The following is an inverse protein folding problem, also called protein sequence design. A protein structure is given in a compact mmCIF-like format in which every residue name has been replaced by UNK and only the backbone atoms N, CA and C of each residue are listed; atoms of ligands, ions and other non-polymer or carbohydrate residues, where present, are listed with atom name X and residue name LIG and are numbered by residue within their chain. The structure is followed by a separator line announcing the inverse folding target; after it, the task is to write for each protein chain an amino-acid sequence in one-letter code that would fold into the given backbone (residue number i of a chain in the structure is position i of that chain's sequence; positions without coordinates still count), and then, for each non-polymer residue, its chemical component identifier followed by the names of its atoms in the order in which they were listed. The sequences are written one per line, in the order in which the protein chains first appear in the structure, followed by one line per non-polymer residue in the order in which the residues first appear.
data_IF_386221633573
#
_entry.id   IF_386221633573
#
_cell.length_a   1.000
_cell.length_b   1.000
_cell.length_c   1.000
_cell.angle_alpha   90.00
_cell.angle_beta   90.00
_cell.angle_gamma   90.00
#
_symmetry.space_group_name_H-M   'P 1'
#
loop_
_entity.id
_entity.type
_entity.pdbx_description
1 polymer ?
#
# COMPACT_ATOMS: atom_id res chain seq x y z
N UNK A 1 24.75 -27.66 -11.70
CA UNK A 1 25.61 -28.02 -13.08
C UNK A 1 24.33 -28.40 -13.56
N UNK A 2 23.41 -29.52 -13.31
CA UNK A 2 22.22 -30.09 -14.16
C UNK A 2 21.53 -29.14 -14.76
N UNK A 3 20.71 -27.83 -14.13
CA UNK A 3 19.54 -27.12 -14.44
C UNK A 3 20.23 -26.80 -16.05
N UNK A 4 21.41 -26.28 -16.01
CA UNK A 4 22.46 -25.54 -16.74
C UNK A 4 22.05 -26.21 -18.37
N UNK A 5 22.58 -27.93 -18.29
CA UNK A 5 22.57 -28.54 -19.41
C UNK A 5 21.04 -28.88 -19.46
N UNK A 6 19.95 -29.04 -18.83
CA UNK A 6 18.82 -29.02 -18.88
C UNK A 6 18.20 -28.11 -19.67
N UNK A 7 18.68 -26.82 -19.69
CA UNK A 7 18.40 -25.90 -20.29
C UNK A 7 19.11 -25.26 -21.89
N UNK A 8 20.34 -26.03 -21.45
CA UNK A 8 20.94 -26.30 -22.58
C UNK A 8 20.17 -27.25 -23.78
N UNK A 9 20.02 -28.04 -23.46
CA UNK A 9 19.48 -29.27 -24.52
C UNK A 9 17.98 -29.27 -24.94
N UNK A 10 17.30 -28.05 -24.15
CA UNK A 10 16.02 -27.62 -24.32
C UNK A 10 15.70 -26.83 -25.46
N UNK A 11 17.38 -25.83 -25.27
CA UNK A 11 17.22 -24.61 -26.19
C UNK A 11 17.72 -25.50 -27.63
N UNK A 12 18.82 -25.62 -27.24
CA UNK A 12 19.79 -26.71 -28.86
C UNK A 12 18.32 -27.53 -29.51
N UNK A 13 17.55 -28.46 -28.52
CA UNK A 13 15.70 -29.30 -29.30
C UNK A 13 15.12 -28.49 -29.94
N UNK A 14 14.72 -27.37 -29.63
CA UNK A 14 13.80 -26.52 -29.69
C UNK A 14 14.11 -25.76 -31.42
N UNK A 15 15.40 -25.06 -30.70
CA UNK A 15 16.48 -24.82 -32.26
C UNK A 15 16.40 -25.54 -33.38
N UNK A 16 16.61 -27.21 -33.12
CA UNK A 16 17.08 -28.04 -33.97
C UNK A 16 15.65 -28.73 -34.54
N UNK A 17 14.34 -28.35 -34.02
CA UNK A 17 13.22 -29.01 -34.31
C UNK A 17 13.00 -30.65 -34.14
N UNK A 18 13.72 -30.84 -33.15
CA UNK A 18 13.90 -32.42 -32.54
C UNK A 18 13.47 -32.69 -31.33
N UNK A 19 11.81 -31.89 -30.69
CA UNK A 19 11.61 -32.10 -29.33
C UNK A 19 11.11 -32.88 -29.70
N UNK A 20 11.36 -34.39 -28.43
CA UNK A 20 10.57 -35.53 -28.26
C UNK A 20 10.43 -36.23 -27.33
N UNK A 21 9.63 -36.84 -26.90
CA UNK A 21 9.10 -37.68 -25.71
C UNK A 21 10.16 -38.11 -24.82
N UNK A 22 11.32 -38.49 -25.38
CA UNK A 22 13.03 -38.76 -25.07
C UNK A 22 13.64 -37.79 -24.41
N UNK A 23 13.60 -36.74 -25.28
CA UNK A 23 14.33 -35.48 -24.77
C UNK A 23 13.98 -34.82 -23.81
N UNK A 24 12.08 -34.70 -23.26
CA UNK A 24 11.21 -34.64 -21.72
C UNK A 24 11.51 -35.18 -20.86
N UNK A 25 11.73 -36.98 -21.07
CA UNK A 25 11.86 -37.65 -20.38
C UNK A 25 13.82 -37.29 -19.75
N UNK A 26 14.35 -37.12 -20.49
CA UNK A 26 15.65 -36.92 -20.18
C UNK A 26 15.82 -35.49 -19.61
N UNK A 27 15.19 -34.20 -19.74
CA UNK A 27 15.04 -33.16 -19.23
C UNK A 27 14.24 -33.46 -17.53
N UNK A 28 13.14 -34.60 -17.53
CA UNK A 28 12.53 -34.56 -16.11
C UNK A 28 13.63 -35.22 -15.33
N UNK A 29 14.35 -36.53 -15.73
CA UNK A 29 15.23 -37.05 -14.83
C UNK A 29 16.34 -36.30 -14.68
N UNK A 30 16.83 -35.16 -15.42
CA UNK A 30 17.69 -34.17 -15.25
C UNK A 30 17.27 -33.13 -13.51
N UNK A 31 16.14 -33.35 -13.42
CA UNK A 31 15.14 -32.37 -12.73
C UNK A 31 14.91 -33.01 -11.51
N UNK A 32 14.46 -34.30 -11.40
CA UNK A 32 14.22 -35.19 -10.42
C UNK A 32 15.35 -35.85 -9.38
N UNK A 33 16.55 -35.98 -10.34
CA UNK A 33 17.82 -36.38 -10.00
C UNK A 33 18.44 -35.55 -8.00
N UNK A 34 17.05 -34.28 -7.63
CA UNK A 34 17.90 -33.46 -6.77
C UNK A 34 16.33 -33.25 -6.17
N UNK A 35 15.81 -34.76 -4.89
CA UNK A 35 15.31 -34.27 -4.01
C UNK A 35 16.00 -34.12 -2.21
N UNK A 36 15.95 -33.34 -1.93
CA UNK A 36 15.68 -32.55 -0.39
C UNK A 36 16.80 -32.11 0.48
N UNK A 37 17.96 -32.44 0.24
CA UNK A 37 18.81 -31.83 1.36
C UNK A 37 19.85 -30.97 0.80
N UNK A 38 20.26 -30.69 -0.39
CA UNK A 38 20.81 -29.55 -1.05
C UNK A 38 20.01 -28.10 -1.55
N UNK A 39 19.07 -28.30 -1.89
CA UNK A 39 18.19 -27.48 -2.45
C UNK A 39 17.97 -26.58 -1.13
N UNK A 40 16.86 -26.77 0.10
CA UNK A 40 16.93 -26.62 1.55
C UNK A 40 18.55 -25.77 1.91
N UNK A 41 19.43 -26.08 2.16
CA UNK A 41 20.65 -25.69 2.00
C UNK A 41 21.17 -24.02 1.60
N UNK A 42 20.89 -24.42 -0.38
CA UNK A 42 21.24 -23.32 -0.77
C UNK A 42 20.01 -21.85 -0.60
N UNK A 43 18.47 -22.96 -0.52
CA UNK A 43 17.06 -21.99 -0.22
C UNK A 43 17.53 -21.05 0.77
N UNK A 44 18.17 -21.51 2.29
CA UNK A 44 18.63 -20.61 3.32
C UNK A 44 19.59 -19.77 3.23
N UNK A 45 20.83 -20.29 2.54
CA UNK A 45 21.98 -19.15 2.49
C UNK A 45 21.49 -18.05 1.37
N UNK A 46 20.92 -17.97 0.44
CA UNK A 46 20.07 -17.23 -0.61
C UNK A 46 19.04 -16.55 0.41
N UNK A 47 18.44 -17.10 1.05
CA UNK A 47 17.57 -16.04 2.27
C UNK A 47 17.96 -15.32 3.14
N UNK A 48 19.38 -15.77 4.05
CA UNK A 48 20.21 -14.96 4.55
C UNK A 48 21.17 -13.65 3.67
N UNK A 49 21.19 -14.22 2.65
CA UNK A 49 21.45 -12.68 1.95
C UNK A 49 20.97 -11.98 1.39
N UNK A 50 20.06 -12.42 1.08
CA UNK A 50 18.37 -10.90 0.66
C UNK A 50 18.70 -10.27 2.33
N UNK A 51 18.16 -10.84 3.12
CA UNK A 51 17.95 -10.13 4.61
C UNK A 51 19.41 -9.57 5.04
N UNK A 52 19.90 -9.76 5.05
CA UNK A 52 21.54 -8.81 5.28
C UNK A 52 21.65 -7.59 3.84
N UNK A 53 21.17 -7.68 2.95
CA UNK A 53 20.94 -6.74 1.65
C UNK A 53 19.86 -5.59 2.10
N UNK A 54 18.44 -6.37 2.67
CA UNK A 54 17.48 -5.36 2.95
C UNK A 54 18.20 -5.05 4.65
N UNK A 55 19.03 -5.38 5.69
CA UNK A 55 19.66 -4.52 6.44
C UNK A 55 20.19 -3.44 5.98
N UNK A 56 21.27 -3.74 5.14
CA UNK A 56 21.84 -2.68 4.52
C UNK A 56 21.34 -1.59 4.01
N UNK A 57 20.30 -2.05 3.13
CA UNK A 57 19.53 -0.94 2.38
C UNK A 57 18.78 0.11 3.46
N UNK A 58 18.63 -0.46 4.25
CA UNK A 58 17.77 0.17 5.49
C UNK A 58 18.49 1.25 6.37
N UNK A 59 19.88 0.41 6.20
CA UNK A 59 20.49 1.53 7.49
C UNK A 59 21.50 2.62 6.38
N UNK A 60 21.99 2.60 5.55
CA UNK A 60 22.40 3.31 4.36
C UNK A 60 21.66 4.60 3.99
N UNK A 61 20.01 4.07 3.75
CA UNK A 61 18.97 5.46 3.83
C UNK A 61 18.27 6.03 4.88
N UNK A 62 18.20 5.22 6.15
CA UNK A 62 18.20 6.09 7.16
C UNK A 62 19.19 6.77 7.31
N UNK A 63 20.55 6.85 7.23
CA UNK A 63 21.50 7.78 7.52
C UNK A 63 21.74 8.64 6.34
N UNK A 64 21.45 8.32 5.34
CA UNK A 64 20.99 9.31 4.10
C UNK A 64 20.38 10.90 4.59
N UNK A 65 18.45 10.10 4.82
CA UNK A 65 17.51 10.94 5.29
C UNK A 65 17.92 11.55 6.78
N UNK A 66 19.02 11.32 7.55
CA UNK A 66 19.04 11.68 8.66
C UNK A 66 19.81 12.95 7.93
N UNK A 67 21.14 12.94 7.24
CA UNK A 67 21.46 13.92 6.97
C UNK A 67 20.85 15.08 6.14
N UNK A 68 19.95 14.20 5.28
CA UNK A 68 19.21 15.42 4.46
C UNK A 68 18.86 16.13 5.12
N UNK A 69 17.70 15.50 6.46
CA UNK A 69 17.00 16.48 7.28
C UNK A 69 17.98 17.58 8.21
N UNK A 70 19.04 16.52 8.79
CA UNK A 70 19.71 17.70 9.49
C UNK A 70 19.48 18.54 10.46
N UNK A 71 18.17 18.10 11.24
CA UNK A 71 17.59 18.51 11.93
C UNK A 71 17.00 19.95 12.10
N UNK A 72 16.54 20.39 10.78
CA UNK A 72 15.98 21.42 10.42
C UNK A 72 15.25 21.63 9.71
N UNK A 73 13.68 21.63 9.99
CA UNK A 73 12.04 21.43 9.84
C UNK A 73 11.75 22.13 8.27
N UNK A 74 12.60 23.18 7.81
CA UNK A 74 12.92 23.61 6.39
C UNK A 74 13.72 22.32 5.12
N UNK A 75 14.44 21.58 5.38
CA UNK A 75 15.24 20.78 4.35
C UNK A 75 14.19 19.59 4.08
N UNK A 76 12.78 19.43 4.68
CA UNK A 76 11.72 18.62 4.76
C UNK A 76 11.44 19.17 2.75
N UNK A 77 12.09 20.40 2.35
CA UNK A 77 11.75 20.74 1.13
C UNK A 77 13.09 20.24 0.06
N UNK A 78 13.70 19.61 0.40
CA UNK A 78 14.92 18.95 0.09
C UNK A 78 14.60 17.55 -0.49
N UNK A 79 13.58 16.62 -0.28
CA UNK A 79 13.03 15.41 -0.30
C UNK A 79 12.57 15.83 -1.63
N UNK A 80 12.15 14.79 -2.77
CA UNK A 80 12.32 14.55 -3.69
C UNK A 80 10.31 14.20 -3.51
N UNK A 81 9.43 14.53 -4.25
CA UNK A 81 7.84 14.23 -4.51
C UNK A 81 7.87 13.90 -5.33
N UNK A 82 6.45 12.81 -5.82
CA UNK A 82 6.06 12.63 -7.00
C UNK A 82 4.86 13.82 -7.53
N UNK A 83 4.81 14.04 -8.75
CA UNK A 83 4.50 15.26 -9.67
C UNK A 83 3.29 14.73 -9.74
N UNK A 84 2.51 13.62 -8.49
CA UNK A 84 0.71 14.06 -8.79
C UNK A 84 0.10 15.49 -8.52
N UNK A 85 -0.38 15.46 -9.48
CA UNK A 85 -1.06 16.84 -9.07
C UNK A 85 -0.45 18.40 -9.06
N UNK A 86 0.80 18.08 -9.04
CA UNK A 86 2.01 19.20 -8.69
C UNK A 86 1.50 19.84 -7.02
N UNK A 87 0.87 18.54 -5.99
CA UNK A 87 0.68 18.86 -5.02
C UNK A 87 1.54 18.90 -3.78
N UNK A 88 2.74 19.26 -3.30
CA UNK A 88 3.39 18.94 -2.39
C UNK A 88 3.09 18.90 -0.46
N UNK A 89 1.83 19.11 -0.57
CA UNK A 89 1.08 19.44 0.77
C UNK A 89 -0.14 17.92 0.73
N UNK A 90 0.27 17.23 -0.13
CA UNK A 90 -0.69 15.77 -0.24
C UNK A 90 -0.05 14.88 0.91
N UNK A 91 -1.22 13.84 1.44
CA UNK A 91 -0.63 13.42 2.52
C UNK A 91 0.40 12.36 2.10
N UNK A 92 0.29 11.98 1.29
CA UNK A 92 0.34 10.29 0.36
C UNK A 92 1.61 10.28 -0.43
N UNK A 93 1.49 11.69 -1.10
CA UNK A 93 3.28 12.06 -1.88
C UNK A 93 3.63 13.39 -1.84
N UNK A 94 3.04 13.93 -0.74
CA UNK A 94 3.69 15.35 -0.36
C UNK A 94 4.85 15.19 0.92
N UNK A 95 4.97 16.54 1.26
CA UNK A 95 5.95 16.59 2.37
C UNK A 95 5.00 15.81 4.16
N UNK A 96 4.07 16.46 3.61
CA UNK A 96 3.54 15.81 5.17
C UNK A 96 3.24 14.18 5.53
N UNK A 97 3.62 13.43 4.25
CA UNK A 97 3.75 11.81 4.30
C UNK A 97 4.89 11.33 4.35
N UNK A 98 6.45 12.39 3.86
CA UNK A 98 7.28 12.60 4.19
C UNK A 98 7.40 12.14 5.47
N UNK A 99 7.03 13.50 6.09
CA UNK A 99 7.54 13.70 7.83
C UNK A 99 6.92 12.59 8.10
N UNK A 100 5.92 11.93 8.43
CA UNK A 100 5.08 10.93 8.98
C UNK A 100 5.94 9.68 8.66
N UNK A 101 6.16 9.43 7.54
CA UNK A 101 7.19 7.86 7.57
C UNK A 101 8.51 8.29 7.85
N UNK A 102 8.89 9.40 8.29
CA UNK A 102 10.39 9.91 8.76
C UNK A 102 10.14 9.14 9.93
N UNK A 103 9.25 9.75 10.87
CA UNK A 103 8.99 9.51 12.33
C UNK A 103 8.81 8.14 12.61
N UNK A 104 7.95 7.87 12.13
CA UNK A 104 7.81 5.89 12.04
C UNK A 104 8.86 4.80 11.39
N UNK A 105 10.05 5.94 10.84
CA UNK A 105 11.30 5.32 10.64
C UNK A 105 11.79 5.28 11.78
N UNK A 106 11.55 6.17 12.95
CA UNK A 106 12.61 6.35 13.58
C UNK A 106 14.03 7.13 13.44
N UNK A 107 13.77 8.03 12.22
CA UNK A 107 14.61 9.79 11.64
C UNK A 107 14.59 10.79 12.35
N UNK A 108 13.30 11.35 12.66
CA UNK A 108 12.82 12.09 13.58
C UNK A 108 11.57 11.66 14.65
N UNK A 109 12.08 12.66 15.89
CA UNK A 109 11.32 12.48 16.73
C UNK A 109 10.02 13.21 16.69
N UNK A 110 8.96 12.93 17.86
CA UNK A 110 7.91 13.98 17.80
C UNK A 110 7.82 15.70 17.84
N UNK A 111 8.99 15.97 18.57
CA UNK A 111 9.34 17.17 18.70
C UNK A 111 9.70 18.16 17.31
N UNK A 112 10.45 17.23 16.31
CA UNK A 112 10.78 17.70 15.30
C UNK A 112 9.64 17.80 13.79
N UNK A 113 8.54 16.36 14.24
CA UNK A 113 7.69 16.40 13.82
C UNK A 113 6.65 17.78 13.58
N UNK A 114 6.53 17.95 15.42
CA UNK A 114 5.65 19.29 15.28
C UNK A 114 6.69 20.40 14.68
N UNK A 115 7.49 20.87 14.76
CA UNK A 115 8.07 21.83 13.89
C UNK A 115 8.48 21.53 12.82
N UNK A 116 7.78 20.72 12.05
CA UNK A 116 7.91 20.41 10.49
C UNK A 116 6.32 20.89 9.99
N UNK A 117 5.15 20.33 11.39
CA UNK A 117 3.81 20.44 11.36
C UNK A 117 4.13 22.41 10.88
N UNK A 118 4.55 23.01 12.15
CA UNK A 118 3.80 24.50 11.95
C UNK A 118 4.91 24.84 11.07
N UNK A 119 5.99 24.68 10.41
CA UNK A 119 6.81 25.21 9.16
C UNK A 119 5.87 24.95 7.86
N UNK A 120 5.33 23.61 7.87
CA UNK A 120 4.29 23.12 6.32
C UNK A 120 3.00 24.14 6.47
N UNK A 121 2.10 24.49 7.80
CA UNK A 121 1.54 25.34 7.70
C UNK A 121 2.11 26.47 7.22
N UNK A 122 2.95 27.18 7.74
CA UNK A 122 3.43 28.49 7.50
C UNK A 122 3.84 28.55 5.62
N UNK A 123 4.06 27.48 5.23
CA UNK A 123 4.75 27.47 4.06
C UNK A 123 3.60 27.32 3.26
N UNK A 124 2.40 26.23 3.65
CA UNK A 124 0.98 26.84 2.88
C UNK A 124 0.04 27.74 3.30
N UNK A 125 0.66 28.95 3.97
CA UNK A 125 -0.46 30.36 4.10
C UNK A 125 0.41 31.52 3.20
N UNK A 126 1.69 30.65 2.89
CA UNK A 126 2.61 32.18 1.94
C UNK A 126 2.08 31.87 0.62
N UNK A 127 2.08 30.14 0.52
CA UNK A 127 2.07 29.72 -0.71
C UNK A 127 0.61 29.23 -1.85
N UNK A 128 -0.30 29.61 -1.02
CA UNK A 128 -1.64 29.56 -0.95
C UNK A 128 -2.31 29.81 -2.10
N UNK A 129 -1.86 30.40 -3.22
CA UNK A 129 -2.34 30.84 -4.15
C UNK A 129 -1.87 29.84 -5.65
N UNK A 130 -0.82 29.08 -4.96
CA UNK A 130 0.12 27.84 -5.94
C UNK A 130 -0.35 26.39 -5.67
N UNK A 131 -0.70 26.27 -4.33
CA UNK A 131 -0.58 24.86 -4.15
C UNK A 131 -2.51 24.60 -4.54
N UNK A 132 -2.54 23.76 -4.88
CA UNK A 132 -4.05 23.11 -5.40
C UNK A 132 -4.18 22.11 -4.25
N UNK A 133 -5.38 22.42 -3.60
CA UNK A 133 -5.57 21.28 -2.62
C UNK A 133 -7.09 21.15 -2.53
N UNK A 134 -7.44 19.89 -2.49
CA UNK A 134 -8.69 19.79 -2.26
C UNK A 134 -9.22 19.03 -0.80
N UNK A 135 -10.74 18.82 -0.51
CA UNK A 135 -10.85 18.37 0.16
C UNK A 135 -10.55 16.99 1.03
N UNK A 136 -10.37 16.02 0.42
CA UNK A 136 -10.23 14.96 0.58
C UNK A 136 -8.51 13.88 1.45
N UNK A 137 -8.99 12.91 1.66
CA UNK A 137 -7.78 12.19 2.34
C UNK A 137 -6.31 12.47 1.79
N UNK A 138 -6.50 12.05 0.74
CA UNK A 138 -5.15 11.70 -0.23
C UNK A 138 -4.17 13.06 -0.74
N UNK A 139 -5.15 13.85 -1.03
CA UNK A 139 -4.70 15.37 -1.59
C UNK A 139 -5.26 16.08 -1.10
N UNK A 140 -5.62 16.25 -0.21
CA UNK A 140 -6.72 17.54 0.50
C UNK A 140 -6.38 17.78 1.93
N UNK A 141 -7.11 18.66 2.22
CA UNK A 141 -7.50 19.38 3.43
C UNK A 141 -7.56 18.25 4.83
N UNK A 142 -8.80 17.25 4.57
CA UNK A 142 -8.91 15.99 5.16
C UNK A 142 -7.18 15.45 5.65
N UNK A 143 -6.61 15.06 4.60
CA UNK A 143 -5.26 14.48 4.64
C UNK A 143 -4.12 15.39 5.91
N UNK A 144 -4.25 16.48 5.34
CA UNK A 144 -3.23 17.70 6.34
C UNK A 144 -3.90 17.89 7.74
N UNK A 145 -5.37 17.82 8.32
CA UNK A 145 -5.75 17.91 9.12
C UNK A 145 -5.16 16.73 10.14
N UNK A 146 -5.34 15.58 9.70
CA UNK A 146 -4.85 14.44 10.43
C UNK A 146 -3.64 14.66 10.46
N UNK A 147 -2.54 14.48 9.48
CA UNK A 147 -1.02 15.28 9.76
C UNK A 147 -1.09 15.72 11.37
N UNK A 148 -1.44 17.04 10.82
CA UNK A 148 -1.68 18.16 12.02
C UNK A 148 -1.70 17.44 13.37
N UNK A 149 -2.96 16.77 13.29
CA UNK A 149 -3.29 15.96 14.57
C UNK A 149 -2.45 15.37 14.61
N UNK A 150 -1.54 14.03 14.42
CA UNK A 150 -0.73 13.38 14.59
C UNK A 150 0.57 13.89 14.61
N UNK A 151 0.85 15.27 14.14
CA UNK A 151 2.03 15.82 14.41
C UNK A 151 2.14 16.60 15.82
N UNK A 152 0.86 16.43 16.62
CA UNK A 152 0.85 17.15 18.21
C UNK A 152 0.00 18.60 18.01
N UNK A 153 -0.16 18.92 17.25
CA UNK A 153 -0.68 20.31 16.68
C UNK A 153 -2.09 20.60 17.57
N UNK A 154 -2.03 22.07 17.96
CA UNK A 154 -3.48 21.88 18.89
C UNK A 154 -4.60 21.81 17.83
N UNK A 155 -6.00 21.45 18.48
CA UNK A 155 -6.54 21.67 17.83
C UNK A 155 -6.73 22.93 17.38
N UNK A 156 -6.98 24.34 18.19
CA UNK A 156 -6.97 25.89 17.99
C UNK A 156 -6.13 25.71 16.89
N UNK A 157 -5.40 25.62 16.54
CA UNK A 157 -3.78 25.39 15.25
C UNK A 157 -3.88 24.83 14.21
N UNK A 158 -4.91 24.11 13.96
CA UNK A 158 -5.33 23.29 12.83
C UNK A 158 -6.43 23.79 12.09
N UNK A 159 -5.62 24.45 11.02
CA UNK A 159 -6.47 25.27 9.74
C UNK A 159 -7.14 24.76 8.91
N UNK A 160 -6.28 23.35 8.64
CA UNK A 160 -6.97 22.91 7.74
C UNK A 160 -8.32 21.70 7.96
N UNK A 161 -7.94 21.66 9.50
CA UNK A 161 -9.67 21.04 9.78
C UNK A 161 -10.86 22.25 9.58
N UNK A 162 -10.70 23.34 10.28
CA UNK A 162 -11.35 24.62 9.91
C UNK A 162 -12.11 24.91 8.72
N UNK A 163 -11.28 24.62 8.07
CA UNK A 163 -11.39 25.08 6.27
C UNK A 163 -12.21 23.92 5.47
N UNK A 164 -11.64 22.65 5.86
CA UNK A 164 -12.18 21.38 5.61
C UNK A 164 -13.98 21.35 6.30
N UNK A 165 -13.94 21.85 7.95
CA UNK A 165 -15.48 21.63 8.43
C UNK A 165 -16.37 23.04 7.93
N UNK A 166 -15.65 24.30 7.41
CA UNK A 166 -16.41 25.12 6.53
C UNK A 166 -17.20 24.82 5.63
N UNK A 167 -16.34 23.98 4.86
CA UNK A 167 -16.69 23.52 3.05
C UNK A 167 -17.47 22.50 3.39
N UNK A 168 -17.62 21.27 4.27
CA UNK A 168 -18.70 20.81 4.48
C UNK A 168 -20.47 21.40 5.13
N UNK A 169 -19.98 22.33 5.74
CA UNK A 169 -21.44 23.22 6.15
C UNK A 169 -21.93 23.58 4.76
N UNK A 170 -21.02 24.36 4.27
CA UNK A 170 -21.04 25.43 2.72
C UNK A 170 -21.72 24.80 1.51
N UNK A 171 -21.40 23.39 1.00
CA UNK A 171 -21.52 22.79 -0.27
C UNK A 171 -22.47 21.36 -0.30
N UNK A 172 -22.72 21.09 -1.01
CA UNK A 172 -23.56 19.53 -1.34
C UNK A 172 -21.94 19.05 -1.88
N UNK A 173 -21.48 18.58 -0.77
CA UNK A 173 -20.53 17.75 -1.29
C UNK A 173 -20.56 16.01 -1.54
N UNK A 174 -20.20 15.82 -3.56
CA UNK A 174 -20.79 14.55 -4.08
C UNK A 174 -19.69 14.15 -4.26
N UNK A 175 -18.53 13.71 -4.33
CA UNK A 175 -17.30 12.55 -4.10
C UNK A 175 -17.44 12.40 -3.14
N UNK A 176 -17.15 10.98 -3.24
CA UNK A 176 -18.05 9.59 -2.54
C UNK A 176 -16.42 8.57 -2.49
N UNK A 177 -15.33 8.69 -3.30
CA UNK A 177 -14.33 7.79 -3.22
C UNK A 177 -13.28 8.33 -2.13
N UNK A 178 -12.27 7.31 -1.95
CA UNK A 178 -11.77 6.97 -0.35
C UNK A 178 -9.77 8.19 -0.85
N UNK A 179 -9.73 8.66 -1.72
CA UNK A 179 -8.79 9.54 -2.20
C UNK A 179 -9.21 11.04 -1.95
N UNK A 180 -10.77 11.00 -2.54
CA UNK A 180 -11.01 12.55 -2.58
C UNK A 180 -12.11 13.06 -1.85
N UNK A 181 -12.83 11.88 -1.55
CA UNK A 181 -14.52 11.78 -1.16
C UNK A 181 -14.63 11.61 0.21
N UNK A 182 -16.26 11.67 0.45
CA UNK A 182 -16.34 11.73 1.70
C UNK A 182 -16.26 10.01 2.57
N UNK A 183 -16.03 9.52 1.83
CA UNK A 183 -15.27 8.32 2.37
C UNK A 183 -14.11 8.52 3.39
N UNK A 184 -13.14 9.00 2.65
CA UNK A 184 -11.63 9.56 3.12
C UNK A 184 -11.52 10.31 3.89
N UNK A 185 -12.78 11.52 4.25
CA UNK A 185 -12.63 12.58 4.86
C UNK A 185 -13.33 12.30 5.90
N UNK A 186 -14.47 11.06 6.12
CA UNK A 186 -15.07 10.35 7.36
C UNK A 186 -14.03 9.69 8.06
N UNK A 187 -13.44 8.95 7.20
CA UNK A 187 -12.00 8.28 7.54
C UNK A 187 -11.13 8.85 8.43
N UNK A 188 -10.34 10.30 7.79
CA UNK A 188 -9.95 10.98 8.56
C UNK A 188 -10.70 11.67 9.60
N UNK A 189 -11.67 11.63 9.97
CA UNK A 189 -12.17 12.45 11.07
C UNK A 189 -12.43 11.56 12.39
N UNK A 190 -12.52 10.24 11.50
CA UNK A 190 -12.46 9.19 12.66
C UNK A 190 -11.29 9.61 13.56
N UNK A 191 -10.19 9.26 12.51
CA UNK A 191 -8.69 8.92 13.18
C UNK A 191 -8.80 10.24 13.97
N UNK A 192 -9.07 11.70 13.44
CA UNK A 192 -8.87 12.73 14.69
C UNK A 192 -9.77 12.58 15.66
N UNK A 193 -10.87 12.09 15.81
CA UNK A 193 -11.42 11.85 16.81
C UNK A 193 -11.42 10.35 18.02
N UNK A 194 -10.44 10.09 17.30
CA UNK A 194 -9.41 8.84 18.33
C UNK A 194 -8.22 9.57 19.56
N UNK A 195 -7.97 10.76 18.78
CA UNK A 195 -7.10 11.79 19.23
C UNK A 195 -7.53 12.70 20.63
N UNK A 196 -7.30 12.54 21.73
CA UNK A 196 -7.99 12.90 23.19
C UNK A 196 -8.14 14.55 23.13
N UNK A 197 -7.13 15.45 22.17
CA UNK A 197 -6.98 16.46 22.16
C UNK A 197 -7.99 17.35 21.12
N UNK A 198 -8.55 16.46 20.46
CA UNK A 198 -9.69 16.70 19.38
C UNK A 198 -10.85 16.74 19.81
N UNK A 199 -12.04 17.16 19.37
CA UNK A 199 -13.57 16.79 19.40
C UNK A 199 -13.75 15.64 18.89
N UNK A 200 -14.84 15.07 19.07
CA UNK A 200 -15.13 14.20 18.60
C UNK A 200 -16.03 14.59 17.19
N UNK A 201 -15.70 13.95 16.31
CA UNK A 201 -16.81 13.98 15.16
C UNK A 201 -17.70 12.92 14.37
N UNK A 202 -18.31 12.03 15.88
CA UNK A 202 -19.39 11.45 15.64
C UNK A 202 -20.31 11.52 14.83
N UNK A 203 -21.05 13.06 15.25
CA UNK A 203 -21.98 13.81 14.37
C UNK A 203 -21.69 13.49 13.25
N UNK A 204 -21.08 14.35 12.65
CA UNK A 204 -20.80 14.52 11.73
C UNK A 204 -20.37 13.54 10.31
N UNK A 205 -19.45 12.29 10.42
CA UNK A 205 -19.17 11.09 10.69
C UNK A 205 -20.41 10.38 10.07
N UNK A 206 -21.38 9.92 11.32
CA UNK A 206 -22.82 9.31 10.57
C UNK A 206 -23.84 10.46 9.76
N UNK A 207 -23.93 11.51 9.75
CA UNK A 207 -24.12 12.41 8.74
C UNK A 207 -24.30 12.05 7.37
N UNK A 208 -22.85 11.71 7.06
CA UNK A 208 -22.31 11.12 5.80
C UNK A 208 -22.07 9.59 5.55
N UNK A 209 -22.21 8.92 6.23
CA UNK A 209 -22.46 7.16 6.72
C UNK A 209 -23.26 7.11 5.67
N UNK A 210 -24.48 7.92 5.93
CA UNK A 210 -25.72 7.14 5.40
C UNK A 210 -25.80 7.16 3.96
N UNK A 211 -24.98 8.59 3.66
CA UNK A 211 -24.73 8.55 2.26
C UNK A 211 -23.85 7.62 1.03
N UNK A 212 -22.84 7.45 2.26
CA UNK A 212 -22.03 6.28 1.58
C UNK A 212 -22.46 5.25 1.61
N UNK A 213 -22.92 4.30 2.44
CA UNK A 213 -24.13 3.31 2.75
C UNK A 213 -24.69 2.85 1.66
N UNK A 214 -25.66 3.87 1.07
CA UNK A 214 -26.55 4.39 0.50
C UNK A 214 -25.75 3.67 -1.29
N UNK A 215 -24.04 3.76 -1.42
CA UNK A 215 -23.82 3.45 -2.88
C UNK A 215 -24.68 2.30 -3.53
N UNK A 216 -24.96 2.14 -4.62
CA UNK A 216 -25.62 0.81 -4.95
C UNK A 216 -25.01 0.60 -6.80
N UNK A 217 -24.12 1.46 -7.36
CA UNK A 217 -23.64 1.57 -8.64
C UNK A 217 -22.15 1.92 -8.46
N UNK A 218 -21.26 1.50 -9.73
CA UNK A 218 -20.00 1.91 -9.75
C UNK A 218 -20.25 3.92 -9.49
N UNK A 219 -18.53 4.29 -8.78
CA UNK A 219 -18.58 5.30 -8.33
C UNK A 219 -18.13 6.40 -9.16
N UNK A 220 -17.42 5.46 -10.44
CA UNK A 220 -16.60 6.41 -10.94
C UNK A 220 -16.17 4.93 -11.64
N UNK A 221 -15.14 5.58 -13.00
CA UNK A 221 -14.73 4.56 -14.03
C UNK A 221 -13.25 3.74 -13.34
N UNK A 222 -13.08 3.86 -12.34
CA UNK A 222 -11.50 3.25 -11.41
C UNK A 222 -12.51 1.88 -10.32
N UNK A 223 -11.29 1.11 -10.27
CA UNK A 223 -11.60 0.03 -9.30
C UNK A 223 -10.34 -0.08 -8.45
N UNK A 224 -10.89 -0.22 -7.51
CA UNK A 224 -9.89 -0.37 -6.41
C UNK A 224 -10.44 0.30 -5.08
N UNK A 225 -8.81 0.74 -4.42
CA UNK A 225 -9.37 1.34 -3.10
C UNK A 225 -9.25 2.76 -3.09
N UNK A 226 -8.49 3.25 -4.10
CA UNK A 226 -8.23 4.85 -4.08
C UNK A 226 -9.53 5.78 -4.88
N UNK A 227 -10.09 5.16 -6.10
CA UNK A 227 -11.10 5.75 -6.61
C UNK A 227 -12.33 4.99 -6.85
N UNK A 228 -12.12 3.79 -6.43
CA UNK A 228 -13.62 2.82 -6.92
C UNK A 228 -13.98 2.35 -5.59
N UNK A 229 -14.99 1.54 -5.64
CA UNK A 229 -16.17 0.48 -4.68
C UNK A 229 -15.24 -0.02 -3.32
N UNK A 230 -14.26 -0.49 -3.70
CA UNK A 230 -13.00 -0.92 -2.61
C UNK A 230 -13.18 -0.28 -1.66
N UNK A 231 -12.60 1.07 -2.46
CA UNK A 231 -12.43 2.42 -1.10
C UNK A 231 -13.59 2.75 -0.16
N UNK A 232 -14.75 2.11 -0.85
CA UNK A 232 -15.79 2.17 -0.13
C UNK A 232 -15.84 1.46 1.20
N UNK A 233 -16.36 0.02 0.71
CA UNK A 233 -16.18 -0.92 1.36
C UNK A 233 -14.97 -1.14 2.77
N UNK A 234 -13.97 -0.30 2.54
CA UNK A 234 -12.70 0.09 3.33
C UNK A 234 -13.63 0.76 4.80
N UNK A 235 -13.69 2.14 3.50
CA UNK A 235 -14.23 3.23 5.10
C UNK A 235 -15.44 2.56 5.43
N UNK A 236 -16.49 1.83 5.15
CA UNK A 236 -17.26 0.76 5.81
C UNK A 236 -16.57 0.08 7.51
N UNK A 237 -15.92 -0.80 6.64
CA UNK A 237 -15.30 -1.27 7.66
C UNK A 237 -14.89 -0.90 8.78
N UNK A 238 -14.28 0.40 8.56
CA UNK A 238 -13.33 0.85 9.75
C UNK A 238 -14.59 1.70 10.73
N UNK A 239 -15.81 2.32 10.05
CA UNK A 239 -16.82 3.03 10.89
C UNK A 239 -17.35 2.19 11.98
N UNK A 240 -17.67 1.13 11.83
CA UNK A 240 -18.22 0.18 12.47
C UNK A 240 -17.74 -1.30 12.86
N UNK A 241 -18.16 -2.25 13.63
CA UNK A 241 -17.70 -3.45 13.90
C UNK A 241 -19.27 -3.71 13.16
N UNK A 242 -18.88 -4.73 11.93
CA UNK A 242 -20.01 -5.32 10.86
C UNK A 242 -20.51 -5.98 11.43
N UNK A 243 -19.89 -6.83 13.01
CA UNK A 243 -20.73 -8.29 13.12
C UNK A 243 -21.94 -7.35 13.84
N UNK A 244 -22.06 -6.33 14.38
CA UNK A 244 -23.08 -6.14 15.44
C UNK A 244 -24.80 -5.21 14.39
N UNK A 245 -24.12 -4.80 13.19
CA UNK A 245 -25.11 -4.46 12.38
C UNK A 245 -25.01 -5.13 10.77
N UNK A 246 -26.06 -5.62 10.49
CA UNK A 246 -26.50 -6.55 9.26
C UNK A 246 -26.27 -5.35 8.10
N UNK A 247 -27.15 -3.96 7.96
CA UNK A 247 -27.41 -3.51 6.47
C UNK A 247 -26.17 -3.25 6.36
N UNK A 248 -25.06 -3.03 7.50
CA UNK A 248 -23.91 -2.05 6.98
C UNK A 248 -22.68 -3.04 6.21
N UNK A 249 -23.17 -4.36 6.92
CA UNK A 249 -22.10 -5.67 6.26
C UNK A 249 -22.76 -5.88 5.23
N UNK A 250 -24.22 -5.84 4.91
CA UNK A 250 -24.85 -5.76 3.31
C UNK A 250 -24.62 -4.63 1.93
N UNK A 251 -23.80 -3.39 3.25
CA UNK A 251 -23.47 -2.60 1.86
C UNK A 251 -22.20 -2.47 1.51
N UNK A 252 -21.26 -3.41 2.77
CA UNK A 252 -19.64 -3.47 2.37
C UNK A 252 -19.73 -4.68 1.45
N UNK A 253 -20.29 -5.83 1.54
CA UNK A 253 -19.93 -7.06 0.53
C UNK A 253 -20.97 -5.78 -1.17
N UNK A 254 -21.83 -5.54 -1.12
CA UNK A 254 -22.39 -5.39 -2.06
C UNK A 254 -21.70 -3.83 -2.54
N UNK A 255 -20.66 -3.98 -2.13
CA UNK A 255 -19.81 -2.61 -2.78
C UNK A 255 -18.69 -3.58 -3.75
N UNK A 256 -17.79 -4.71 -2.74
CA UNK A 256 -17.36 -5.61 -3.32
C UNK A 256 -18.04 -6.30 -4.77
N UNK A 257 -18.97 -6.46 -4.61
CA UNK A 257 -19.24 -7.38 -5.65
C UNK A 257 -19.92 -6.30 -7.21
N UNK A 258 -19.98 -5.01 -6.07
CA UNK A 258 -20.30 -3.95 -7.85
C UNK A 258 -19.25 -4.19 -8.35
N UNK A 259 -17.55 -4.25 -7.88
CA UNK A 259 -16.29 -4.32 -8.84
C UNK A 259 -15.78 -5.38 -9.43
N UNK A 260 -16.17 -6.50 -8.46
CA UNK A 260 -16.26 -7.86 -8.58
C UNK A 260 -16.95 -8.33 -9.88
N UNK A 261 -18.43 -8.11 -10.62
CA UNK A 261 -19.11 -8.24 -10.95
C UNK A 261 -18.63 -7.79 -12.18
N UNK A 262 -17.73 -7.05 -12.52
CA UNK A 262 -17.21 -6.25 -13.82
C UNK A 262 -16.30 -7.55 -14.22
N UNK A 263 -15.58 -8.21 -13.78
CA UNK A 263 -14.81 -9.46 -14.10
C UNK A 263 -15.27 -10.76 -14.15
N UNK A 264 -17.13 -11.14 -13.85
CA UNK A 264 -17.69 -12.33 -13.80
C UNK A 264 -17.45 -13.04 -14.95
N UNK A 265 -16.91 -13.13 -16.11
CA UNK A 265 -16.83 -13.87 -17.19
C UNK A 265 -15.54 -14.30 -17.27
N UNK A 266 -14.13 -13.40 -16.33
CA UNK A 266 -13.03 -13.77 -16.76
C UNK A 266 -13.04 -16.08 -16.09
N UNK A 267 -12.45 -16.71 -16.71
CA UNK A 267 -12.45 -18.17 -16.68
C UNK A 267 -11.60 -18.23 -14.93
N UNK A 268 -10.94 -17.03 -14.92
CA UNK A 268 -9.96 -17.52 -13.76
C UNK A 268 -9.36 -15.79 -13.14
N UNK A 269 -10.00 -15.80 -11.91
CA UNK A 269 -9.72 -14.34 -11.15
C UNK A 269 -8.06 -14.16 -11.54
N UNK A 270 -8.04 -12.93 -11.97
CA UNK A 270 -6.73 -12.28 -11.88
C UNK A 270 -6.33 -11.25 -11.23
N UNK A 271 -7.31 -10.35 -11.18
CA UNK A 271 -7.61 -8.94 -10.05
C UNK A 271 -8.50 -8.50 -10.73
N UNK A 272 -8.71 -7.06 -10.25
CA UNK A 272 -9.74 -5.74 -10.90
C UNK A 272 -9.07 -4.97 -11.90
N UNK A 273 -10.04 -4.55 -12.62
CA UNK A 273 -9.24 -3.36 -13.93
C UNK A 273 -8.69 -1.99 -13.16
N UNK A 274 -7.48 -1.67 -13.88
CA UNK A 274 -7.15 -0.12 -13.19
C UNK A 274 -8.23 0.64 -13.28
N UNK A 275 -8.75 0.54 -14.72
CA UNK A 275 -10.59 1.34 -15.32
C UNK A 275 -11.36 0.28 -16.12
N UNK A 276 -12.67 -0.04 -15.34
CA UNK A 276 -13.84 -1.16 -15.74
C UNK A 276 -14.32 -0.70 -17.56
N UNK A 277 -14.01 0.61 -17.48
CA UNK A 277 -14.64 1.74 -18.74
C UNK A 277 -13.94 1.48 -19.70
N UNK A 278 -12.78 2.01 -19.44
CA UNK A 278 -11.53 2.18 -20.46
C UNK A 278 -10.81 0.88 -21.14
N UNK A 279 -9.81 -0.32 -19.84
CA UNK A 279 -9.63 -1.01 -19.76
C UNK A 279 -10.04 -2.74 -18.84
N UNK A 280 -11.45 -2.90 -19.95
CA UNK A 280 -11.88 -3.71 -18.62
C UNK A 280 -11.20 -5.36 -18.28
N UNK A 281 -10.08 -5.43 -19.47
CA UNK A 281 -9.17 -6.50 -19.62
C UNK A 281 -7.86 -6.27 -18.68
N UNK A 282 -7.33 -5.36 -18.36
CA UNK A 282 -6.04 -4.81 -18.09
C UNK A 282 -6.27 -4.86 -16.46
N UNK A 283 -5.68 -5.63 -15.80
CA UNK A 283 -5.70 -5.98 -14.48
C UNK A 283 -4.35 -5.26 -14.04
N UNK A 284 -5.06 -4.72 -12.75
CA UNK A 284 -4.06 -3.47 -11.63
C UNK A 284 -3.89 -4.52 -10.38
N UNK A 285 -2.57 -4.98 -9.66
CA UNK A 285 -1.89 -5.90 -9.29
C UNK A 285 -1.81 -4.64 -8.10
N UNK A 286 -2.50 -3.87 -7.94
CA UNK A 286 -1.74 -2.76 -6.77
C UNK A 286 -2.53 -3.03 -5.86
N UNK A 287 -2.21 -1.91 -4.54
CA UNK A 287 -2.83 -1.72 -3.46
C UNK A 287 -3.91 -0.74 -3.74
N UNK A 288 -3.28 0.55 -4.76
CA UNK A 288 -4.68 1.71 -4.52
C UNK A 288 -5.29 1.45 -5.67
N UNK A 289 -4.97 0.71 -6.75
CA UNK A 289 -6.14 0.32 -7.33
C UNK A 289 -5.74 -1.56 -7.65
N UNK A 290 -7.30 -2.05 -8.01
CA UNK A 290 -6.98 -3.80 -8.47
C UNK A 290 -7.08 -4.53 -7.99
N UNK A 291 -6.40 -5.38 -7.72
CA UNK A 291 -6.98 -6.74 -7.03
C UNK A 291 -5.86 -6.88 -5.53
N UNK A 292 -4.52 -6.43 -5.50
CA UNK A 292 -3.89 -6.07 -3.94
C UNK A 292 -5.17 -5.68 -2.92
N UNK A 293 -5.84 -4.48 -3.98
CA UNK A 293 -6.52 -3.51 -2.69
C UNK A 293 -7.95 -4.33 -2.33
N UNK A 294 -8.67 -5.06 -3.21
CA UNK A 294 -9.25 -6.43 -2.95
C UNK A 294 -8.91 -7.06 -1.40
N UNK A 295 -7.66 -7.93 -1.71
CA UNK A 295 -7.06 -8.65 -0.90
C UNK A 295 -6.61 -7.84 0.44
N UNK A 296 -6.36 -6.71 0.53
CA UNK A 296 -6.48 -6.16 1.84
C UNK A 296 -7.46 -5.62 2.29
N UNK A 297 -8.88 -5.33 1.80
CA UNK A 297 -9.92 -5.08 2.47
C UNK A 297 -10.74 -6.35 3.41
N UNK A 298 -10.53 -7.51 2.25
CA UNK A 298 -10.99 -8.88 2.66
C UNK A 298 -10.11 -9.30 3.92
N UNK A 299 -8.85 -9.36 3.51
CA UNK A 299 -8.28 -9.73 4.51
C UNK A 299 -8.34 -9.39 6.36
N UNK A 300 -8.27 -7.10 6.61
CA UNK A 300 -8.60 -6.76 7.43
C UNK A 300 -9.84 -7.51 7.97
N UNK A 301 -10.93 -7.64 7.07
CA UNK A 301 -11.95 -7.84 7.25
C UNK A 301 -12.32 -9.22 7.91
N UNK A 302 -10.89 -10.38 7.30
CA UNK A 302 -11.68 -11.82 8.24
C UNK A 302 -10.37 -11.93 9.04
N UNK A 303 -9.23 -10.75 9.64
CA UNK A 303 -8.73 -10.89 10.73
C UNK A 303 -9.83 -10.32 11.67
N UNK A 304 -10.38 -8.83 11.29
CA UNK A 304 -11.90 -8.46 12.56
C UNK A 304 -12.66 -9.56 12.89
N UNK A 305 -13.32 -10.62 11.78
CA UNK A 305 -14.18 -10.98 12.26
C UNK A 305 -14.08 -12.89 13.05
N UNK A 306 -12.85 -12.56 12.61
CA UNK A 306 -11.70 -14.03 13.22
C UNK A 306 -12.47 -15.35 12.46
N UNK A 307 -12.97 -15.03 11.59
CA UNK A 307 -13.79 -15.90 10.37
C UNK A 307 -13.16 -16.14 8.65
N UNK A 308 -12.27 -16.21 8.43
CA UNK A 308 -11.12 -16.06 7.67
C UNK A 308 -12.44 -17.29 6.21
N UNK A 309 -12.56 -16.72 4.83
CA UNK A 309 -12.89 -17.72 4.07
C UNK A 309 -11.50 -18.10 2.68
N UNK A 310 -10.99 -19.57 3.57
CA UNK A 310 -9.56 -19.85 3.13
C UNK A 310 -10.18 -19.79 1.41
N UNK A 311 -11.33 -20.67 1.23
CA UNK A 311 -11.52 -20.59 -0.38
C UNK A 311 -11.75 -19.62 -0.78
N UNK A 312 -12.53 -18.78 -0.68
CA UNK A 312 -12.38 -17.26 -1.26
C UNK A 312 -10.71 -16.85 -1.62
N UNK A 313 -10.23 -16.84 -0.04
CA UNK A 313 -9.38 -16.00 -0.69
C UNK A 313 -7.93 -16.83 -1.39
N UNK A 314 -8.08 -17.75 -1.67
CA UNK A 314 -7.39 -18.73 -2.66
C UNK A 314 -7.60 -18.56 -4.01
N UNK A 315 -9.21 -18.24 -4.24
CA UNK A 315 -9.05 -18.15 -5.83
C UNK A 315 -8.74 -16.41 -6.23
N UNK A 316 -8.56 -15.92 -5.10
CA UNK A 316 -8.06 -14.35 -5.26
C UNK A 316 -6.61 -14.40 -5.16
N UNK A 317 -6.01 -15.06 -4.64
CA UNK A 317 -4.34 -14.72 -4.32
C UNK A 317 -3.48 -14.42 -6.06
N UNK A 318 -4.40 -15.06 -6.81
CA UNK A 318 -3.86 -15.17 -8.34
C UNK A 318 -3.22 -13.66 -8.75
N UNK A 319 -3.68 -12.47 -8.56
CA UNK A 319 -4.10 -11.74 -8.63
C UNK A 319 -2.50 -10.71 -8.21
N UNK A 320 -1.86 -11.34 -6.84
CA UNK A 320 -0.61 -11.02 -6.25
C UNK A 320 0.56 -11.87 -7.32
N UNK A 321 0.12 -12.74 -8.20
CA UNK A 321 1.65 -13.57 -9.17
C UNK A 321 1.78 -12.60 -10.22
N UNK A 322 2.09 -11.24 -10.01
CA UNK A 322 2.60 -10.03 -11.44
C UNK A 322 4.22 -10.63 -11.14
N UNK A 323 4.40 -11.16 -12.43
CA UNK A 323 6.02 -11.60 -12.37
C UNK A 323 7.09 -10.37 -12.77
N UNK A 324 6.62 -8.99 -13.16
CA UNK A 324 6.81 -7.46 -13.48
C UNK A 324 6.29 -6.35 -13.71
N UNK A 325 6.97 -5.60 -12.82
CA UNK A 325 6.52 -3.76 -12.75
C UNK A 325 7.40 -2.95 -13.56
N UNK A 326 6.66 -2.27 -13.46
CA UNK A 326 7.88 -0.66 -13.17
C UNK A 326 7.97 0.10 -11.92
N UNK A 327 7.25 -0.47 -11.38
CA UNK A 327 7.00 0.54 -9.65
C UNK A 327 7.25 0.11 -8.91
N UNK A 328 8.02 0.31 -7.57
CA UNK A 328 8.54 0.11 -6.78
C UNK A 328 7.77 0.02 -5.29
N UNK A 329 6.73 1.28 -5.20
CA UNK A 329 6.29 1.78 -4.19
C UNK A 329 4.84 0.76 -3.71
N UNK A 330 4.36 1.60 -2.59
CA UNK A 330 3.13 1.02 -1.61
C UNK A 330 2.13 0.92 -3.07
N UNK A 331 1.83 2.27 -3.10
CA UNK A 331 0.57 2.82 -4.05
C UNK A 331 0.51 1.55 -4.99
N UNK A 332 1.17 2.06 -6.02
CA UNK A 332 1.14 1.46 -7.32
C UNK A 332 1.98 0.28 -7.33
N UNK A 333 3.10 0.03 -6.92
CA UNK A 333 4.23 -1.00 -6.85
C UNK A 333 4.11 -2.10 -5.78
N UNK A 334 5.01 -2.82 -5.99
CA UNK A 334 5.69 -4.20 -5.50
C UNK A 334 5.76 -3.97 -3.86
N UNK A 335 5.97 -3.01 -3.25
CA UNK A 335 6.25 -2.70 -2.21
C UNK A 335 4.96 -2.58 -0.99
N UNK A 336 3.50 -2.31 -2.07
CA UNK A 336 2.27 -2.86 -1.69
C UNK A 336 1.77 -4.14 -2.21
N UNK A 337 2.13 -5.25 -2.84
CA UNK A 337 2.19 -6.24 -3.04
C UNK A 337 2.36 -7.21 -2.20
N UNK A 338 3.99 -6.74 -1.55
CA UNK A 338 4.48 -7.36 -0.52
C UNK A 338 4.08 -7.35 1.04
N UNK A 339 3.68 -5.86 1.01
CA UNK A 339 2.40 -5.72 2.06
C UNK A 339 1.32 -6.39 2.27
N UNK A 340 0.79 -6.63 1.49
CA UNK A 340 -0.74 -7.90 1.21
C UNK A 340 -0.23 -9.30 1.36
N UNK A 341 0.67 -9.60 1.04
CA UNK A 341 1.36 -11.01 0.94
C UNK A 341 1.81 -11.13 2.63
N UNK A 342 2.49 -10.13 3.20
CA UNK A 342 2.51 -10.53 4.71
C UNK A 342 1.33 -10.17 5.49
N UNK A 343 0.42 -9.34 4.82
CA UNK A 343 -1.15 -9.38 5.86
C UNK A 343 -1.57 -10.58 6.28
N UNK A 344 -1.87 -11.33 4.66
CA UNK A 344 -2.27 -12.71 4.65
C UNK A 344 -1.52 -13.87 5.87
N UNK A 345 -0.02 -13.30 5.29
CA UNK A 345 0.82 -14.93 6.19
C UNK A 345 0.59 -14.54 7.83
N UNK A 346 0.47 -13.33 8.24
CA UNK A 346 0.25 -13.01 10.00
C UNK A 346 -1.30 -13.41 10.16
N UNK A 347 -2.68 -13.82 9.13
CA UNK A 347 -3.58 -14.20 9.69
C UNK A 347 -3.35 -15.55 10.49
N UNK A 348 -4.44 -15.59 11.68
CA UNK A 348 -4.90 -16.98 11.95
C UNK A 348 -4.64 -17.91 11.03
N UNK A 349 -4.39 -19.17 11.33
CA UNK A 349 -5.13 -20.69 10.83
C UNK A 349 -4.25 -20.66 9.38
N UNK A 350 -3.61 -19.63 8.91
CA UNK A 350 -2.98 -19.78 7.36
C UNK A 350 -3.23 -21.48 7.07
N UNK A 351 -3.48 -21.65 5.84
CA UNK A 351 -3.32 -23.70 5.58
C UNK A 351 -1.31 -23.36 5.03
N UNK A 352 -1.46 -24.41 5.26
CA UNK A 352 -0.08 -25.02 4.93
C UNK A 352 0.42 -24.46 3.58
N UNK A 353 -0.18 -25.11 2.14
CA UNK A 353 -0.08 -24.74 1.31
C UNK A 353 -0.32 -23.40 0.81
N UNK A 354 -1.03 -22.66 1.37
CA UNK A 354 -1.47 -21.02 0.91
C UNK A 354 0.02 -20.64 1.57
N UNK A 355 0.09 -20.61 2.66
CA UNK A 355 1.64 -20.33 3.36
C UNK A 355 3.27 -20.34 2.73
N UNK A 356 3.16 -21.56 2.35
CA UNK A 356 4.31 -21.93 1.22
C UNK A 356 4.37 -21.17 -0.01
N UNK A 357 3.29 -21.11 -0.49
CA UNK A 357 2.88 -20.04 -1.83
C UNK A 357 3.39 -19.08 -1.50
N UNK A 358 2.74 -18.51 -0.80
CA UNK A 358 2.72 -17.00 -0.56
C UNK A 358 4.06 -16.50 0.32
N UNK A 359 5.07 -17.48 0.79
CA UNK A 359 6.44 -17.21 1.54
C UNK A 359 7.27 -17.36 0.14
N UNK A 360 7.26 -17.77 -0.66
CA UNK A 360 7.73 -18.18 -2.08
C UNK A 360 7.67 -16.79 -2.81
N UNK A 361 6.26 -16.34 -2.94
CA UNK A 361 5.59 -14.54 -3.41
C UNK A 361 6.61 -13.77 -2.91
N UNK A 362 6.31 -14.19 -1.61
CA UNK A 362 7.32 -12.79 -0.55
C UNK A 362 8.30 -12.85 -1.07
N UNK A 363 9.05 -13.53 -1.12
CA UNK A 363 10.62 -13.63 -0.82
C UNK A 363 11.11 -13.14 -2.59
N UNK A 364 10.05 -13.49 -3.42
CA UNK A 364 10.47 -12.91 -4.72
C UNK A 364 10.03 -11.55 -4.84
N UNK A 365 8.98 -10.80 -4.27
CA UNK A 365 8.64 -9.62 -4.60
C UNK A 365 10.17 -8.77 -3.79
N UNK A 366 10.33 -8.42 -2.81
CA UNK A 366 11.60 -8.41 -2.05
C UNK A 366 12.63 -8.74 -3.09
N UNK A 367 13.25 -9.80 -3.18
CA UNK A 367 14.25 -9.80 -4.02
C UNK A 367 14.06 -8.92 -5.20
N UNK A 368 12.75 -8.55 -5.94
CA UNK A 368 12.33 -7.87 -6.93
C UNK A 368 12.86 -6.14 -6.50
N UNK A 369 12.09 -6.05 -5.24
CA UNK A 369 12.19 -4.54 -5.26
C UNK A 369 13.83 -3.95 -4.97
N UNK A 370 14.82 -5.01 -4.23
CA UNK A 370 15.99 -4.91 -3.41
C UNK A 370 16.83 -5.00 -4.70
N UNK A 371 16.88 -5.43 -5.89
CA UNK A 371 17.68 -5.49 -7.22
C UNK A 371 17.48 -4.05 -7.67
N UNK A 372 16.03 -3.37 -7.57
CA UNK A 372 16.05 -2.22 -8.30
C UNK A 372 16.47 -1.29 -7.71
N UNK A 373 17.34 -1.00 -6.20
CA UNK A 373 17.88 -0.31 -5.06
C UNK A 373 19.39 0.58 -5.91
N UNK A 374 19.27 1.88 -6.26
CA UNK A 374 20.41 2.67 -6.61
C UNK A 374 21.00 3.06 -5.61
N UNK A 375 22.69 2.88 -5.57
CA UNK A 375 23.88 3.52 -4.44
C UNK A 375 24.97 4.08 -5.20
N UNK A 376 24.95 4.97 -5.97
CA UNK A 376 26.01 5.61 -6.14
C UNK A 376 26.61 6.93 -5.50
N UNK A 377 27.47 7.53 -6.12
CA UNK A 377 27.70 9.03 -5.76
C UNK A 377 26.28 10.53 -5.84
N UNK A 378 25.97 9.86 -6.93
CA UNK A 378 25.02 10.78 -7.43
C UNK A 378 23.52 10.69 -7.36
N UNK A 379 22.95 9.09 -6.94
CA UNK A 379 22.03 8.72 -6.49
C UNK A 379 21.51 7.39 -5.96
N UNK A 380 20.82 8.09 -4.87
CA UNK A 380 20.29 6.90 -4.09
C UNK A 380 18.72 6.60 -3.27
N UNK A 381 18.43 5.70 -3.54
CA UNK A 381 17.20 5.30 -3.54
C UNK A 381 16.54 4.39 -4.83
N UNK A 382 15.38 4.76 -4.77
CA UNK A 382 14.36 3.72 -6.10
C UNK A 382 13.98 4.68 -6.61
N UNK A 383 13.69 4.43 -7.99
CA UNK A 383 12.85 5.44 -9.46
C UNK A 383 11.97 5.38 -8.84
N UNK A 384 10.93 6.34 -9.26
CA UNK A 384 9.70 6.80 -9.72
C UNK A 384 8.87 5.73 -10.68
N UNK A 385 7.41 6.07 -10.76
CA UNK A 385 6.95 4.98 -11.57
C UNK A 385 7.06 5.12 -13.59
N UNK A 386 7.12 6.80 -13.47
CA UNK A 386 7.90 6.79 -14.80
C UNK A 386 9.44 6.49 -15.10
N UNK A 387 9.94 6.18 -13.72
CA UNK A 387 11.33 5.82 -14.30
C UNK A 387 12.52 6.85 -14.86
N UNK A 388 12.08 8.18 -14.76
CA UNK A 388 12.61 9.27 -15.23
C UNK A 388 13.47 9.98 -13.46
N UNK A 389 13.14 9.91 -12.43
CA UNK A 389 13.58 10.25 -11.37
C UNK A 389 13.71 9.46 -9.92
N UNK A 390 14.39 9.83 -8.78
CA UNK A 390 14.47 9.35 -7.91
C UNK A 390 13.19 10.45 -6.65
N UNK A 391 12.27 9.29 -5.76
CA UNK A 391 11.58 9.78 -5.07
C UNK A 391 11.43 9.59 -3.50
N UNK A 392 11.50 10.20 -2.67
CA UNK A 392 11.32 9.71 -1.25
C UNK A 392 9.72 9.66 -0.71
N UNK A 393 8.85 10.18 -1.66
CA UNK A 393 7.82 10.25 -0.54
C UNK A 393 7.18 8.39 -0.41
N UNK A 394 6.02 8.69 0.60
CA UNK A 394 5.44 7.29 1.03
C UNK A 394 4.52 6.42 -0.12
N UNK A 395 3.81 7.40 -0.84
CA UNK A 395 3.47 6.54 -2.16
C UNK A 395 3.64 5.49 -3.04
N UNK A 396 5.40 6.51 -3.34
CA UNK A 396 5.43 5.59 -4.32
C UNK A 396 7.20 5.56 -4.13
N UNK A 397 7.62 6.82 -3.16
CA UNK A 397 9.08 7.05 -2.94
C UNK A 397 9.41 5.58 -2.40
N UNK A 398 11.18 5.76 -1.78
CA UNK A 398 12.14 5.17 -1.13
C UNK A 398 11.67 4.92 0.27
N UNK A 399 11.04 5.94 1.04
CA UNK A 399 10.29 5.72 2.43
C UNK A 399 9.46 4.87 2.36
N UNK A 400 8.59 4.86 1.54
CA UNK A 400 7.21 4.05 1.55
C UNK A 400 7.82 2.20 1.48
N UNK A 401 9.06 2.36 1.07
CA UNK A 401 10.03 0.95 0.26
C UNK A 401 10.22 0.64 1.41
N UNK A 402 11.15 1.23 2.03
CA UNK A 402 12.17 1.07 3.66
C UNK A 402 10.93 0.71 4.97
N UNK A 403 9.81 1.44 4.67
CA UNK A 403 8.73 1.05 5.68
C UNK A 403 8.28 -0.61 5.58
N UNK A 404 8.57 -1.16 4.15
CA UNK A 404 7.95 -2.57 3.80
C UNK A 404 9.14 -2.90 4.06
N UNK A 405 10.65 -3.05 3.72
CA UNK A 405 11.44 -3.79 3.91
C UNK A 405 11.57 -3.75 5.72
N UNK A 406 11.17 -2.93 6.48
CA UNK A 406 11.15 -3.07 8.07
C UNK A 406 9.85 -4.09 8.24
N UNK A 407 9.19 -3.81 8.19
CA UNK A 407 7.80 -5.02 8.06
C UNK A 407 8.43 -6.92 7.68
N UNK A 408 9.37 -6.72 6.43
CA UNK A 408 9.42 -7.32 6.17
C UNK A 408 10.85 -8.43 7.20
N UNK A 409 11.78 -7.45 7.68
CA UNK A 409 12.49 -7.96 8.72
C UNK A 409 11.62 -7.95 9.72
N UNK A 410 10.67 -7.87 10.15
CA UNK A 410 10.04 -8.37 11.39
C UNK A 410 9.13 -9.36 11.53
N UNK A 411 8.85 -9.44 9.97
CA UNK A 411 8.45 -10.65 9.54
C UNK A 411 8.77 -12.34 9.61
N UNK A 412 10.48 -12.10 9.19
CA UNK A 412 11.51 -12.83 8.86
C UNK A 412 11.98 -13.27 10.31
N UNK A 413 11.85 -12.45 11.19
CA UNK A 413 12.02 -12.68 12.88
C UNK A 413 10.56 -13.17 13.78
N UNK A 414 9.50 -13.51 13.25
CA UNK A 414 8.51 -14.01 13.78
C UNK A 414 8.07 -12.56 15.12
N UNK A 415 8.16 -11.36 14.57
CA UNK A 415 7.95 -10.22 15.27
C UNK A 415 6.73 -9.35 15.31
N UNK A 416 6.76 -9.76 13.31
CA UNK A 416 5.43 -8.99 12.63
C UNK A 416 4.00 -9.50 13.36
N UNK A 417 3.19 -8.91 14.35
CA UNK A 417 1.64 -9.35 14.49
C UNK A 417 1.45 -8.58 13.90
N UNK A 418 -0.55 -8.69 14.28
CA UNK A 418 -1.49 -7.74 13.52
C UNK A 418 -1.66 -7.07 14.31
N UNK A 419 -1.12 -5.72 13.94
CA UNK A 419 -1.62 -4.23 14.90
C UNK A 419 -2.16 -3.30 14.23
N UNK A 420 -3.27 -2.69 14.55
CA UNK A 420 -4.22 -2.40 13.99
C UNK A 420 -3.81 -0.87 13.67
N UNK A 421 -3.32 -0.32 14.29
CA UNK A 421 -2.47 0.66 13.47
C UNK A 421 -1.51 0.39 12.80
N UNK A 422 -0.86 -0.48 12.46
CA UNK A 422 0.04 -0.28 11.36
C UNK A 422 -0.61 -1.22 10.38
N UNK A 423 -1.50 -2.07 9.93
CA UNK A 423 -2.04 -2.29 9.09
C UNK A 423 -4.12 -2.07 8.48
N UNK A 424 -4.20 -1.58 9.44
CA UNK A 424 -5.56 -0.67 9.17
C UNK A 424 -5.60 0.89 8.61
N UNK A 425 -3.93 1.30 9.10
CA UNK A 425 -3.78 2.69 8.67
C UNK A 425 -3.09 2.45 6.84
N UNK A 426 -2.47 1.48 6.35
CA UNK A 426 -1.24 0.85 5.47
C UNK A 426 -1.68 1.78 4.13
N UNK A 427 -2.70 2.74 3.80
CA UNK A 427 -2.86 3.19 2.42
C UNK A 427 -2.52 5.04 3.27
N UNK A 428 -1.67 5.30 4.49
CA UNK A 428 -1.43 5.92 4.75
C UNK A 428 -0.32 5.86 5.25
N UNK A 429 1.03 6.93 5.12
CA UNK A 429 2.11 7.36 6.20
C UNK A 429 1.58 7.05 7.53
N UNK A 430 2.92 6.25 8.73
CA UNK A 430 2.46 5.52 9.77
C UNK A 430 1.92 6.75 10.63
N UNK A 431 1.04 7.21 11.30
CA UNK A 431 0.30 7.82 12.15
C UNK A 431 0.84 7.65 13.71
N UNK A 432 1.86 6.57 13.91
CA UNK A 432 2.13 7.11 15.15
C UNK A 432 3.98 6.70 15.66
#
# INVERSE_FOLDING_TARGET
MDIYNAGVKLRDSLANKTLSETVLDDIEQYLSNNEDSNINLLIDEEKDSLIDTVKEIIQKMSLYYSNVFADNPENILKFNISDYNDNPMSLVYGYPGIALTLKSLNIIDEFQLRNISIFLQKYYKINKSKIFLNNGLMFGKAGLALFHTKAGSFFSNNIFLFELIETLNNSEYREIDFANGLTGITYALKLISDDNTYPNFSKIIESYFDIISAVDKPIGKYQGLQYGNIGISFGIQYFDDLNTKSNRLDSFFKNIDIDVSSVSDDKIFTGLSYSYENWPHIRSPYLYSGGASLLYVLTTYFHNSKNCDWQLLRTLLKTLEVPTTHTYGIGYGMSGVALIIMMILILPNVPLDVRQRLELLLMDKIEYIIIHFHDNKDFKGFYDEKQDKFIDDFGNGTLGILKILKMFLKYNDKELCWDEDVFSLIPLPNII
#
